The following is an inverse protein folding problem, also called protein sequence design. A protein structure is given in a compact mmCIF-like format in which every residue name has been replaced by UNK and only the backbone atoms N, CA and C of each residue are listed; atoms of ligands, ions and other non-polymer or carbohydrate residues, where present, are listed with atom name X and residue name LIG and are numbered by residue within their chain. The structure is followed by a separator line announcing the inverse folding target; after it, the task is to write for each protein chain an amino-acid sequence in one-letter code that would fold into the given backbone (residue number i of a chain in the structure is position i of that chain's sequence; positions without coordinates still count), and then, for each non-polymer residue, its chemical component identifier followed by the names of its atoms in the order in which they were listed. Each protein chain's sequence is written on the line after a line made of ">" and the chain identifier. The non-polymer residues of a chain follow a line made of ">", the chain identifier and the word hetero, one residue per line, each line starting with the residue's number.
data_IF_308794168677
#
_entry.id   IF_308794168677
#
_cell.length_a   1.000
_cell.length_b   1.000
_cell.length_c   1.000
_cell.angle_alpha   90.00
_cell.angle_beta   90.00
_cell.angle_gamma   90.00
#
_symmetry.space_group_name_H-M   'P 1'
#
loop_
_entity.id
_entity.type
_entity.pdbx_description
1 polymer ?
#
# COMPACT_ATOMS: atom_id res chain seq x y z
N UNK A 1 13.16 -0.52 -42.82
CA UNK A 1 13.77 0.42 -42.24
C UNK A 1 12.98 -0.52 -40.89
N UNK A 2 14.11 -1.22 -40.19
CA UNK A 2 13.25 -2.11 -38.95
C UNK A 2 13.72 -2.00 -37.70
N UNK A 3 12.46 -0.80 -37.27
CA UNK A 3 13.25 -0.28 -35.59
C UNK A 3 13.11 -1.55 -34.99
N UNK A 4 14.23 -1.46 -34.31
CA UNK A 4 14.08 -2.63 -32.97
C UNK A 4 13.21 -2.60 -32.42
N UNK A 5 11.93 -2.91 -32.03
CA UNK A 5 11.49 -3.04 -30.68
C UNK A 5 11.91 -3.90 -29.69
N UNK A 6 12.34 -3.00 -28.66
CA UNK A 6 13.01 -3.14 -27.57
C UNK A 6 12.22 -4.04 -26.78
N UNK A 7 12.03 -5.25 -27.07
CA UNK A 7 11.55 -6.43 -26.29
C UNK A 7 12.21 -6.23 -24.79
N UNK A 8 10.40 -5.55 -23.70
CA UNK A 8 10.87 -5.25 -22.28
C UNK A 8 10.81 -7.19 -22.01
N UNK A 9 11.63 -7.28 -21.64
CA UNK A 9 11.70 -8.86 -20.74
C UNK A 9 10.67 -9.01 -19.91
N UNK A 10 9.89 -9.93 -20.11
CA UNK A 10 8.93 -10.57 -19.40
C UNK A 10 9.36 -11.35 -18.09
N UNK A 11 9.51 -10.44 -17.06
CA UNK A 11 9.62 -11.48 -15.89
C UNK A 11 11.06 -11.17 -15.21
N UNK A 12 11.73 -10.39 -15.54
CA UNK A 12 12.86 -10.45 -14.72
C UNK A 12 12.70 -9.78 -13.02
N UNK A 13 13.21 -10.66 -12.02
CA UNK A 13 13.29 -9.97 -10.93
C UNK A 13 13.79 -8.32 -10.42
N UNK A 14 14.06 -7.60 -11.75
CA UNK A 14 14.17 -6.21 -11.66
C UNK A 14 13.50 -5.31 -11.09
N UNK A 15 12.23 -5.48 -11.14
CA UNK A 15 11.61 -4.21 -10.43
C UNK A 15 11.43 -4.95 -8.68
N UNK A 16 12.10 -6.19 -7.93
CA UNK A 16 11.56 -6.70 -6.76
C UNK A 16 12.94 -6.25 -6.06
N UNK A 17 13.17 -5.22 -5.00
CA UNK A 17 13.80 -4.56 -4.63
C UNK A 17 14.24 -5.26 -3.07
N UNK A 18 15.45 -5.35 -2.53
CA UNK A 18 15.73 -5.73 -0.99
C UNK A 18 14.61 -4.37 -0.70
N UNK A 19 14.16 -4.75 0.84
CA UNK A 19 13.38 -3.49 1.31
C UNK A 19 14.04 -2.74 2.43
N UNK A 20 15.46 -2.52 2.14
CA UNK A 20 16.69 -1.87 3.06
C UNK A 20 17.07 -1.24 1.47
N UNK A 21 16.83 -1.35 0.16
CA UNK A 21 17.36 -0.69 -0.55
C UNK A 21 16.16 0.10 -1.00
N UNK A 22 14.83 -0.48 -1.47
CA UNK A 22 14.33 0.15 -1.90
C UNK A 22 13.82 1.66 -0.87
N UNK A 23 13.99 1.51 0.60
CA UNK A 23 13.75 2.55 1.62
C UNK A 23 14.92 3.52 1.66
N UNK A 24 15.84 3.39 1.59
CA UNK A 24 17.08 4.33 1.45
C UNK A 24 16.80 4.90 0.38
N UNK A 25 16.13 4.61 -1.02
CA UNK A 25 15.88 5.16 -2.24
C UNK A 25 14.79 6.19 -2.91
N UNK A 26 13.39 5.52 -1.89
CA UNK A 26 12.43 5.65 -2.65
C UNK A 26 11.32 6.28 -0.98
N UNK A 27 11.84 5.33 -0.03
CA UNK A 27 10.93 6.03 1.29
C UNK A 27 11.08 7.03 1.94
N UNK A 28 12.01 8.39 1.18
CA UNK A 28 12.08 9.13 2.65
C UNK A 28 11.02 10.09 2.22
N UNK A 29 10.52 10.50 0.89
CA UNK A 29 9.23 11.31 0.94
C UNK A 29 7.95 10.48 1.32
N UNK A 30 7.50 9.40 1.67
CA UNK A 30 6.36 8.60 1.99
C UNK A 30 6.96 8.53 3.32
N UNK A 31 7.40 8.55 4.54
CA UNK A 31 8.29 8.12 5.66
C UNK A 31 9.30 8.99 6.47
N UNK A 32 8.91 9.59 6.94
CA UNK A 32 10.08 10.46 7.59
C UNK A 32 11.11 10.20 8.40
N UNK A 33 10.78 9.10 8.98
CA UNK A 33 11.86 8.18 10.00
C UNK A 33 11.72 6.33 8.91
N UNK A 34 12.52 6.03 9.59
CA UNK A 34 12.95 4.61 9.34
C UNK A 34 12.23 3.86 10.48
N UNK A 35 11.67 4.08 11.74
CA UNK A 35 10.38 3.70 12.43
C UNK A 35 9.41 3.71 11.98
N UNK A 36 8.73 4.87 11.34
CA UNK A 36 7.32 4.99 10.82
C UNK A 36 7.67 3.96 9.63
N UNK A 37 8.19 3.86 8.95
CA UNK A 37 8.34 2.18 7.87
C UNK A 37 8.39 1.22 8.30
N UNK A 38 9.25 0.98 9.50
CA UNK A 38 9.20 -0.33 10.31
C UNK A 38 7.49 -0.23 10.80
N UNK A 39 7.18 0.42 11.51
CA UNK A 39 5.85 1.05 12.21
C UNK A 39 4.82 0.18 10.89
N UNK A 40 4.68 0.90 10.01
CA UNK A 40 3.96 0.61 8.80
C UNK A 40 4.07 -0.74 8.54
N UNK A 41 5.29 -1.35 7.69
CA UNK A 41 5.54 -2.23 7.41
C UNK A 41 4.72 -3.96 8.28
N UNK A 42 5.22 -3.36 9.83
CA UNK A 42 4.67 -4.39 10.82
C UNK A 42 3.03 -4.07 10.96
N UNK A 43 2.38 -3.04 10.70
CA UNK A 43 0.77 -3.07 11.04
C UNK A 43 0.24 -3.87 9.47
N UNK A 44 0.81 -3.17 8.54
CA UNK A 44 -0.26 -3.22 7.56
C UNK A 44 0.33 -4.55 6.31
N UNK A 45 1.66 -5.21 7.12
CA UNK A 45 2.30 -6.11 6.12
C UNK A 45 1.27 -7.10 5.28
N UNK A 46 0.10 -7.70 5.87
CA UNK A 46 -0.87 -8.59 5.23
C UNK A 46 -1.50 -7.85 3.87
N UNK A 47 -2.01 -6.44 4.04
CA UNK A 47 -2.52 -5.86 2.98
C UNK A 47 -1.67 -5.43 1.89
N UNK A 48 -0.14 -5.46 2.03
CA UNK A 48 0.91 -5.24 1.37
C UNK A 48 1.07 -6.63 0.42
N UNK A 49 1.00 -7.59 1.36
CA UNK A 49 1.15 -9.14 0.55
C UNK A 49 0.04 -8.85 -0.21
N UNK A 50 -1.18 -9.08 -0.16
CA UNK A 50 -2.07 -9.10 -0.74
C UNK A 50 -2.18 -8.19 -2.22
N UNK A 51 -1.74 -6.80 -1.93
CA UNK A 51 -1.38 -6.34 -2.94
C UNK A 51 -0.42 -6.89 -4.10
N UNK A 52 0.82 -7.71 -3.33
CA UNK A 52 1.77 -8.10 -4.24
C UNK A 52 2.34 -6.60 -4.54
N UNK A 53 2.44 -6.03 -3.29
CA UNK A 53 3.81 -5.32 -3.20
C UNK A 53 4.79 -5.32 -2.51
N UNK A 54 4.99 -6.09 -1.79
CA UNK A 54 5.97 -7.01 -0.96
C UNK A 54 5.92 -8.23 -1.33
N UNK A 55 7.27 -8.91 -0.98
CA UNK A 55 7.68 -10.48 -1.53
C UNK A 55 7.88 -11.04 -0.12
N UNK A 56 7.82 -12.57 -0.08
CA UNK A 56 8.71 -13.14 1.03
C UNK A 56 9.41 -14.03 -0.30
N UNK A 57 11.02 -13.84 -0.17
CA UNK A 57 12.13 -14.43 -1.22
C UNK A 57 13.51 -14.94 -0.14
N UNK A 58 13.10 -15.74 -0.52
CA UNK A 58 14.45 -16.52 0.69
C UNK A 58 14.30 -16.21 1.97
N UNK A 59 13.26 -16.05 2.77
CA UNK A 59 12.85 -15.61 4.36
C UNK A 59 13.32 -14.01 4.42
N UNK A 60 13.81 -13.65 3.21
CA UNK A 60 13.93 -11.95 3.31
C UNK A 60 12.86 -11.00 2.48
N UNK A 61 12.24 -10.23 2.91
CA UNK A 61 11.15 -8.93 2.42
C UNK A 61 11.91 -8.11 1.21
N UNK A 62 11.21 -8.68 -0.12
CA UNK A 62 11.26 -7.48 -1.36
C UNK A 62 10.12 -6.78 -1.39
N UNK A 63 10.31 -5.69 -2.00
CA UNK A 63 9.05 -4.40 -2.72
C UNK A 63 9.52 -4.48 -3.97
N UNK A 64 8.46 -4.44 -4.51
CA UNK A 64 8.11 -4.77 -6.14
C UNK A 64 7.90 -2.91 -6.28
N UNK A 65 8.72 -2.45 -6.80
CA UNK A 65 8.68 -0.83 -7.06
C UNK A 65 7.96 0.06 -7.54
N UNK A 66 7.45 -0.92 -8.71
CA UNK A 66 5.52 -0.08 -9.19
C UNK A 66 4.62 -0.16 -8.08
N UNK A 67 4.37 -1.43 -7.50
CA UNK A 67 3.15 -1.57 -6.73
C UNK A 67 3.40 -0.96 -5.85
N UNK A 68 4.69 -0.82 -4.77
CA UNK A 68 4.50 -0.05 -3.01
C UNK A 68 3.91 0.66 -3.14
N UNK A 69 4.56 2.09 -3.80
CA UNK A 69 3.73 3.19 -3.76
C UNK A 69 1.67 2.86 -3.57
N UNK A 70 1.25 3.27 -4.96
CA UNK A 70 -0.40 2.85 -5.11
C UNK A 70 -1.09 2.00 -4.35
N UNK A 71 -0.06 0.91 -3.83
CA UNK A 71 -0.52 0.10 -2.70
C UNK A 71 -0.53 0.60 -0.50
N UNK A 72 0.43 1.41 -0.85
CA UNK A 72 0.29 2.27 0.50
C UNK A 72 -0.82 3.37 0.61
N UNK A 73 -0.83 3.69 -0.67
CA UNK A 73 -1.90 4.70 -0.91
C UNK A 73 -3.50 4.15 -0.79
N UNK A 74 -3.69 3.46 -1.28
CA UNK A 74 -4.65 2.39 -0.63
C UNK A 74 -4.93 1.66 0.16
N UNK A 75 -3.75 1.35 1.18
CA UNK A 75 -3.78 1.05 2.77
C UNK A 75 -4.43 2.38 3.83
N UNK A 76 -3.64 3.64 3.15
CA UNK A 76 -4.11 4.64 4.35
C UNK A 76 -5.44 5.74 3.58
N UNK A 77 -5.69 5.37 2.57
CA UNK A 77 -7.23 5.70 2.07
C UNK A 77 -7.94 4.91 2.83
N UNK A 78 -8.12 3.44 2.44
CA UNK A 78 -9.49 2.63 3.09
C UNK A 78 -9.09 3.10 4.63
N UNK A 79 -8.14 3.22 5.15
CA UNK A 79 -8.50 3.43 6.44
C UNK A 79 -8.87 4.90 7.41
N UNK A 80 -8.76 5.89 6.54
CA UNK A 80 -9.14 7.27 6.23
C UNK A 80 -10.89 6.97 6.04
N UNK A 81 -11.30 6.24 5.19
CA UNK A 81 -12.66 6.24 5.34
C UNK A 81 -13.24 5.64 6.57
N UNK A 82 -12.58 4.55 6.69
CA UNK A 82 -12.82 3.68 8.02
C UNK A 82 -12.67 4.39 9.24
N UNK A 83 -11.67 5.41 9.34
CA UNK A 83 -11.64 6.51 10.56
C UNK A 83 -12.92 7.50 10.49
N UNK A 84 -13.33 7.97 8.99
CA UNK A 84 -13.86 8.97 8.94
C UNK A 84 -15.66 8.18 8.74
N UNK A 85 -16.45 7.47 8.33
CA UNK A 85 -17.44 6.74 8.37
C UNK A 85 -18.36 8.02 9.70
N UNK A 86 -18.97 8.44 9.39
CA UNK A 86 -19.63 9.50 10.04
C UNK A 86 -20.51 8.38 10.89
N UNK A 87 -20.34 8.51 12.44
CA UNK A 87 -21.18 8.09 13.59
C UNK A 87 -22.91 8.17 12.92
N UNK A 88 -23.62 8.18 11.84
CA UNK A 88 -24.52 8.50 11.52
C UNK A 88 -25.53 6.78 11.86
N UNK A 89 -25.20 6.89 13.70
CA UNK A 89 -26.18 6.18 14.25
C UNK A 89 -27.80 7.32 14.49
N UNK A 90 -28.22 6.56 13.58
CA UNK A 90 -29.93 6.84 14.04
C UNK A 90 -30.48 8.00 14.97
N UNK A 91 -31.01 9.23 13.82
CA UNK A 91 -32.25 9.53 14.57
C UNK A 91 -32.87 8.90 13.87
N UNK A 92 -34.19 8.09 14.75
CA UNK A 92 -35.37 7.68 14.31
C UNK A 92 -36.38 8.74 13.86
N UNK A 93 -37.06 8.34 12.60
CA UNK A 93 -37.55 9.52 12.52
C UNK A 93 -39.26 9.27 13.49
N UNK A 94 -39.57 9.50 14.65
CA UNK A 94 -40.71 9.57 15.88
C UNK A 94 -41.53 10.14 14.62
N UNK A 95 -42.07 8.89 14.24
CA UNK A 95 -43.53 8.92 14.15
C UNK A 95 -43.91 8.68 15.28
N UNK A 96 -45.56 9.36 15.60
CA UNK A 96 -46.16 9.63 16.42
C UNK A 96 -46.36 10.68 17.54
N UNK A 97 -46.51 11.66 17.14
CA UNK A 97 -47.23 12.31 17.71
C UNK A 97 -48.94 12.40 17.49
N UNK A 98 -49.84 11.97 17.78
CA UNK A 98 -51.23 11.89 18.22
C UNK A 98 -51.82 12.97 17.52
N UNK A 99 -52.83 12.50 16.92
CA UNK A 99 -54.11 13.62 16.57
C UNK A 99 -55.06 12.76 16.75
#
# INVERSE_FOLDING_TARGET
>A
MTEQQAVASPGGLGDWKPQEEWRRLHAGHLFETPDSWQWFMRTYRKELLEAGAIGLIAGRIFVHAERIEPAIERVLTTRAHRVYAPRQATRRPAEESAG
#
